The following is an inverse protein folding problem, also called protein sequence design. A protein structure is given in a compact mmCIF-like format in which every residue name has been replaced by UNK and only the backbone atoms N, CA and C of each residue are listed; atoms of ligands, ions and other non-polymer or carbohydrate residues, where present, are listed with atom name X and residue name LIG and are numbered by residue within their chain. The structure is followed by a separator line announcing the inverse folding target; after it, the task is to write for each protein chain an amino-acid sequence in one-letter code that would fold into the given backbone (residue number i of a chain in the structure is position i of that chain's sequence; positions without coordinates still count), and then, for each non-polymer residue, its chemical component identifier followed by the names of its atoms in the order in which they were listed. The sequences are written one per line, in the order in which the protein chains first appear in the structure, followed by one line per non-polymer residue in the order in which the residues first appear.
data_IF_221420333263
#
_entry.id   IF_221420333263
#
_cell.length_a   1.000
_cell.length_b   1.000
_cell.length_c   1.000
_cell.angle_alpha   90.00
_cell.angle_beta   90.00
_cell.angle_gamma   90.00
#
_symmetry.space_group_name_H-M   'P 1'
#
loop_
_entity.id
_entity.type
_entity.pdbx_description
1 polymer ?
#
# COMPACT_ATOMS: atom_id res chain seq x y z
N UNK A 1 -24.70 -28.83 5.29
CA UNK A 1 -24.24 -28.96 4.96
C UNK A 1 -24.00 -29.02 4.27
N UNK A 2 -23.84 -29.16 4.73
CA UNK A 2 -23.52 -29.15 4.53
C UNK A 2 -22.27 -29.03 3.74
N UNK A 3 -22.12 -30.01 3.85
CA UNK A 3 -21.26 -30.00 3.52
C UNK A 3 -21.34 -29.78 1.93
N UNK A 4 -22.51 -29.47 0.99
CA UNK A 4 -22.70 -28.97 0.16
C UNK A 4 -22.68 -27.43 -0.20
N UNK A 5 -22.92 -26.99 0.95
CA UNK A 5 -22.80 -25.76 1.01
C UNK A 5 -21.47 -24.99 1.15
N UNK A 6 -20.86 -25.75 2.14
CA UNK A 6 -19.41 -25.44 2.86
C UNK A 6 -18.87 -25.81 1.27
N UNK A 7 -18.76 -26.99 0.05
CA UNK A 7 -18.30 -26.80 -0.51
C UNK A 7 -18.43 -25.72 -1.75
N UNK A 8 -19.47 -24.94 -1.92
CA UNK A 8 -20.13 -24.16 -2.38
C UNK A 8 -19.64 -23.06 -2.30
N UNK A 9 -19.36 -22.17 -0.81
CA UNK A 9 -18.86 -21.73 -0.50
C UNK A 9 -17.73 -21.58 -0.92
N UNK A 10 -16.72 -22.80 -0.79
CA UNK A 10 -15.67 -22.82 -1.25
C UNK A 10 -15.40 -22.24 -2.30
N UNK A 11 -16.05 -22.89 -3.50
CA UNK A 11 -15.46 -22.78 -4.63
C UNK A 11 -16.27 -21.02 -5.22
N UNK A 12 -17.00 -20.87 -4.05
CA UNK A 12 -17.18 -19.47 -4.72
C UNK A 12 -16.50 -18.34 -4.37
N UNK A 13 -15.95 -18.82 -2.97
CA UNK A 13 -14.90 -18.25 -3.27
C UNK A 13 -13.43 -17.92 -3.47
N UNK A 14 -13.63 -18.82 -4.54
CA UNK A 14 -13.02 -18.59 -4.79
C UNK A 14 -12.25 -19.43 -5.04
N UNK A 15 -12.80 -19.82 -5.31
CA UNK A 15 -12.02 -20.43 -5.33
C UNK A 15 -10.74 -20.10 -5.04
N UNK A 16 -10.19 -19.14 -5.52
CA UNK A 16 -9.14 -19.09 -5.01
C UNK A 16 -9.70 -18.71 -3.66
N UNK A 17 -9.14 -18.94 -2.69
CA UNK A 17 -9.65 -18.65 -1.61
C UNK A 17 -8.55 -17.50 -0.90
N UNK A 18 -9.26 -16.87 -0.32
CA UNK A 18 -8.94 -16.07 0.55
C UNK A 18 -7.17 -15.99 1.26
N UNK A 19 -6.12 -15.42 0.71
CA UNK A 19 -4.99 -15.83 1.46
C UNK A 19 -4.64 -14.67 3.12
N UNK A 20 -4.76 -15.59 4.02
CA UNK A 20 -5.04 -14.54 4.87
C UNK A 20 -3.70 -14.34 5.26
N UNK A 21 -2.93 -14.96 5.25
CA UNK A 21 -1.26 -14.27 5.29
C UNK A 21 -1.20 -12.99 3.98
N UNK A 22 -1.49 -13.45 3.24
CA UNK A 22 -1.19 -12.49 2.34
C UNK A 22 -1.73 -11.17 2.40
N UNK A 23 -3.01 -10.86 3.09
CA UNK A 23 -3.76 -10.03 3.57
C UNK A 23 -2.74 -9.68 4.85
N UNK A 24 -2.58 -10.26 5.76
CA UNK A 24 -1.51 -9.80 6.78
C UNK A 24 -0.26 -8.82 6.37
N UNK A 25 0.62 -9.38 5.41
CA UNK A 25 1.69 -8.93 4.43
C UNK A 25 1.41 -7.35 4.10
N UNK A 26 0.60 -7.56 3.49
CA UNK A 26 0.03 -6.09 2.24
C UNK A 26 -1.27 -5.36 2.95
N UNK A 27 -1.18 -5.31 4.51
CA UNK A 27 -2.01 -4.39 4.94
C UNK A 27 -3.57 -4.42 4.66
N UNK A 28 -3.76 -5.78 4.37
CA UNK A 28 -4.79 -5.74 4.23
C UNK A 28 -6.04 -5.99 2.73
N UNK A 29 -5.03 -5.66 2.31
CA UNK A 29 -5.20 -5.74 0.64
C UNK A 29 -4.31 -6.81 -0.15
N UNK A 30 -4.51 -7.20 -1.32
CA UNK A 30 -3.87 -8.19 -2.06
C UNK A 30 -2.84 -7.70 -3.23
N UNK A 31 -1.59 -8.91 -2.94
CA UNK A 31 -0.38 -8.20 -3.83
C UNK A 31 -0.68 -7.21 -5.41
N UNK A 32 -1.55 -8.26 -6.21
CA UNK A 32 -2.04 -7.99 -7.28
C UNK A 32 -3.23 -6.73 -7.28
N UNK A 33 -3.69 -6.07 -6.68
CA UNK A 33 -4.03 -4.68 -6.25
C UNK A 33 -3.21 -3.50 -5.80
N UNK A 34 -1.87 -3.77 -5.66
CA UNK A 34 -0.64 -3.13 -5.06
C UNK A 34 -0.31 -2.43 -6.09
N UNK A 35 -0.02 -0.89 -6.35
CA UNK A 35 0.45 0.21 -6.81
C UNK A 35 1.91 0.34 -6.52
N UNK A 36 1.88 0.38 -4.95
CA UNK A 36 3.41 1.02 -4.78
C UNK A 36 3.61 0.51 -3.06
N UNK A 37 4.52 -0.14 -2.80
CA UNK A 37 4.84 -0.28 -0.89
C UNK A 37 6.15 0.51 -0.64
N UNK A 38 5.95 0.69 0.75
CA UNK A 38 7.15 0.89 1.12
C UNK A 38 7.46 0.07 2.38
N UNK A 39 8.46 -0.74 2.66
CA UNK A 39 8.68 -0.54 3.51
C UNK A 39 8.60 0.31 5.12
N UNK A 40 8.34 -0.51 6.45
CA UNK A 40 8.83 0.41 7.50
C UNK A 40 10.03 1.42 7.68
N UNK A 41 10.94 1.62 7.34
CA UNK A 41 12.23 2.33 7.20
C UNK A 41 11.33 3.68 5.63
N UNK A 42 11.39 3.13 5.01
CA UNK A 42 11.28 4.01 3.91
C UNK A 42 10.00 4.96 3.94
N UNK A 43 8.83 3.98 4.30
CA UNK A 43 7.71 4.69 5.15
C UNK A 43 7.84 6.25 6.31
N UNK A 44 9.31 5.70 7.22
CA UNK A 44 8.98 6.52 7.75
C UNK A 44 10.45 7.77 7.59
N UNK A 45 10.61 7.76 6.32
CA UNK A 45 11.87 8.63 5.45
C UNK A 45 11.33 10.09 5.29
N UNK A 46 12.29 11.54 5.44
CA UNK A 46 11.33 12.21 4.96
C UNK A 46 11.42 12.36 3.29
N UNK A 47 12.31 11.89 3.02
CA UNK A 47 12.25 11.58 1.34
C UNK A 47 10.60 10.94 0.45
N UNK A 48 10.63 10.05 1.25
CA UNK A 48 9.27 9.57 1.32
C UNK A 48 7.81 10.64 1.22
N UNK A 49 7.93 11.21 2.64
CA UNK A 49 7.16 12.28 3.22
C UNK A 49 7.20 13.28 1.72
N UNK A 50 8.34 13.97 1.80
CA UNK A 50 8.18 15.23 0.66
C UNK A 50 8.27 14.61 -0.72
N UNK A 51 8.09 13.51 -1.12
CA UNK A 51 7.70 12.93 -2.69
C UNK A 51 6.08 12.04 -2.65
N UNK A 52 5.32 12.18 -1.08
CA UNK A 52 4.34 11.49 -1.68
C UNK A 52 3.30 11.87 -2.56
N UNK A 53 3.30 13.05 -2.33
CA UNK A 53 2.21 13.56 -3.44
C UNK A 53 2.14 13.17 -4.59
N UNK A 54 3.69 13.73 -5.19
CA UNK A 54 3.99 13.64 -6.27
C UNK A 54 3.90 12.24 -6.88
N UNK A 55 4.26 10.82 -5.83
CA UNK A 55 4.12 9.22 -6.24
C UNK A 55 2.26 9.24 -6.01
N UNK A 56 1.24 9.74 -5.51
CA UNK A 56 0.12 9.54 -5.48
C UNK A 56 0.00 10.11 -7.27
N UNK A 57 0.45 11.36 -7.72
CA UNK A 57 -0.59 11.85 -8.59
C UNK A 57 0.12 11.08 -10.19
N UNK A 58 1.64 10.23 -9.52
CA UNK A 58 1.73 10.12 -10.81
C UNK A 58 0.91 8.64 -10.79
N UNK A 59 0.57 7.48 -9.17
CA UNK A 59 -0.19 6.39 -9.64
C UNK A 59 -1.61 6.80 -10.01
N UNK A 60 -2.35 7.97 -10.09
CA UNK A 60 -3.87 8.13 -10.33
C UNK A 60 -3.77 7.82 -11.63
N UNK A 61 -2.60 8.15 -12.75
CA UNK A 61 -2.90 8.06 -13.96
C UNK A 61 -3.04 6.51 -14.18
N UNK A 62 -2.98 5.49 -13.34
CA UNK A 62 -2.42 4.24 -13.56
C UNK A 62 -4.03 3.53 -13.26
N UNK A 63 -4.51 4.24 -12.12
CA UNK A 63 -5.72 3.78 -11.11
C UNK A 63 -6.70 4.71 -10.44
N UNK A 64 -7.84 4.81 -10.25
CA UNK A 64 -8.46 5.75 -9.52
C UNK A 64 -9.72 4.88 -9.18
N UNK A 65 -10.36 5.03 -7.86
CA UNK A 65 -9.24 5.67 -6.71
C UNK A 65 -8.44 5.12 -6.15
N UNK A 66 -7.54 5.88 -5.60
CA UNK A 66 -6.31 5.14 -4.97
C UNK A 66 -6.77 4.69 -3.82
N UNK A 67 -5.74 3.94 -2.55
CA UNK A 67 -6.35 2.96 -2.01
C UNK A 67 -5.06 3.40 -0.66
N UNK A 68 -4.93 4.02 0.38
CA UNK A 68 -3.77 4.20 1.09
C UNK A 68 -3.69 3.41 2.34
N UNK A 69 -3.22 2.52 2.38
CA UNK A 69 -2.75 1.52 3.68
C UNK A 69 -2.05 1.96 4.88
N UNK A 70 -1.97 2.45 6.00
CA UNK A 70 -0.54 2.96 6.51
C UNK A 70 -0.57 2.03 7.99
N UNK A 71 0.69 1.34 8.19
CA UNK A 71 0.44 0.64 9.27
C UNK A 71 1.06 1.21 10.57
N UNK A 72 0.16 1.17 11.49
CA UNK A 72 0.71 1.67 12.95
C UNK A 72 1.84 1.55 13.27
N UNK A 73 2.71 0.72 12.84
CA UNK A 73 4.11 0.55 13.13
C UNK A 73 5.05 1.74 12.67
N UNK A 74 4.38 2.23 11.85
CA UNK A 74 5.37 3.51 11.48
C UNK A 74 5.10 5.12 12.19
N UNK A 75 5.95 5.92 12.49
CA UNK A 75 6.20 7.15 13.46
C UNK A 75 4.17 7.46 12.88
N UNK A 76 4.17 7.97 14.41
CA UNK A 76 2.94 8.69 14.38
C UNK A 76 2.47 9.56 13.81
N UNK A 77 3.78 10.67 13.77
CA UNK A 77 3.40 11.97 12.60
C UNK A 77 3.38 11.46 11.34
N UNK A 78 4.15 10.64 10.85
CA UNK A 78 4.13 10.10 9.80
C UNK A 78 2.64 9.54 9.04
N UNK A 79 1.83 9.01 10.14
CA UNK A 79 1.11 8.11 9.54
C UNK A 79 -0.12 9.60 9.73
N UNK A 80 0.14 10.19 10.80
CA UNK A 80 -1.17 11.24 10.33
C UNK A 80 -0.81 12.43 8.79
N UNK A 81 0.39 12.18 8.57
CA UNK A 81 1.16 12.85 7.21
C UNK A 81 0.51 12.45 6.25
N UNK A 82 0.33 11.08 5.91
CA UNK A 82 -0.18 10.04 4.39
C UNK A 82 -1.64 10.21 5.07
N UNK A 83 -2.22 9.91 6.24
CA UNK A 83 -3.19 10.05 6.21
C UNK A 83 -4.04 11.56 5.41
N UNK A 84 -3.60 12.43 5.60
CA UNK A 84 -4.08 13.83 5.30
C UNK A 84 -3.79 13.86 3.64
N UNK A 85 -2.42 13.90 3.37
CA UNK A 85 -2.22 13.83 2.01
C UNK A 85 -2.96 13.11 1.46
N UNK A 86 -3.38 12.08 1.41
CA UNK A 86 -3.82 11.48 0.45
C UNK A 86 -5.50 11.67 0.63
N UNK A 87 -5.87 12.45 1.89
CA UNK A 87 -7.48 12.68 1.55
C UNK A 87 -7.87 13.86 1.08
N UNK A 88 -6.13 14.42 0.78
CA UNK A 88 -6.13 15.58 -0.10
C UNK A 88 -6.37 15.72 -1.76
N UNK A 89 -5.86 14.37 -1.52
CA UNK A 89 -5.95 14.28 -3.36
C UNK A 89 -7.20 12.95 -3.68
N UNK A 90 -8.04 13.11 -2.99
CA UNK A 90 -9.15 12.47 -3.10
C UNK A 90 -8.85 10.65 -3.49
N UNK A 91 -7.67 10.82 -2.76
CA UNK A 91 -7.63 9.18 -2.20
C UNK A 91 -8.33 8.76 -0.93
N UNK A 92 -8.46 7.43 -0.55
CA UNK A 92 -8.91 7.00 0.45
C UNK A 92 -7.90 6.27 1.27
N UNK A 93 -7.78 6.42 2.26
CA UNK A 93 -6.87 6.07 3.25
C UNK A 93 -6.99 5.52 5.02
N UNK A 94 -6.44 4.74 5.26
CA UNK A 94 -6.63 3.85 6.44
C UNK A 94 -5.75 3.73 7.53
N UNK A 95 -5.47 3.75 8.34
CA UNK A 95 -3.88 3.04 9.63
C UNK A 95 -5.06 2.13 9.69
N UNK A 96 -4.24 1.20 9.45
CA UNK A 96 -5.06 -0.25 9.97
C UNK A 96 -4.44 -0.79 10.86
N UNK A 97 -5.38 -1.74 11.27
CA UNK A 97 -5.31 -2.16 13.03
C UNK A 97 -4.22 -3.10 13.18
N UNK A 98 -3.71 -3.29 14.52
CA UNK A 98 -2.98 -3.77 14.89
C UNK A 98 -2.44 -5.33 14.51
N UNK A 99 -3.56 -5.81 13.80
CA UNK A 99 -3.74 -7.17 13.71
C UNK A 99 -2.57 -7.48 12.30
N UNK A 100 -2.24 -6.43 11.68
CA UNK A 100 -1.61 -6.28 10.37
C UNK A 100 0.20 -5.56 10.90
N UNK A 101 0.01 -5.23 12.53
CA UNK A 101 2.12 -5.30 12.75
C UNK A 101 2.82 -6.00 12.20
N UNK A 102 2.59 -7.51 11.98
CA UNK A 102 3.49 -8.06 11.37
C UNK A 102 4.22 -7.61 9.96
N UNK A 103 3.10 -7.52 9.17
CA UNK A 103 3.62 -7.14 7.93
C UNK A 103 4.68 -5.89 7.89
N UNK A 104 5.51 -6.75 7.26
CA UNK A 104 7.21 -5.99 6.62
C UNK A 104 7.05 -4.21 6.21
N UNK A 105 5.75 -4.02 5.73
CA UNK A 105 5.25 -2.82 4.41
C UNK A 105 5.14 -1.51 5.56
N UNK A 106 5.04 -0.23 5.84
CA UNK A 106 4.64 0.93 6.53
C UNK A 106 3.55 1.39 5.77
N UNK A 107 3.56 0.82 4.34
CA UNK A 107 2.89 2.42 3.51
C UNK A 107 2.46 1.26 1.96
N UNK A 108 1.18 1.00 1.88
CA UNK A 108 0.50 0.62 0.78
C UNK A 108 -0.26 0.98 -0.11
N UNK A 109 0.42 1.53 -1.42
CA UNK A 109 -1.00 1.89 -1.97
C UNK A 109 -1.61 1.14 -3.23
N UNK A 110 -2.78 1.13 -3.00
CA UNK A 110 -3.51 -0.04 -4.27
C UNK A 110 -4.70 0.34 -4.85
N UNK A 111 -5.11 -0.55 -5.77
CA UNK A 111 -6.27 0.11 -6.21
C UNK A 111 -7.48 -0.98 -6.14
N UNK A 112 -8.62 -0.81 -6.59
CA UNK A 112 -10.22 -1.62 -5.68
C UNK A 112 -9.73 -3.05 -6.75
N UNK A 113 -8.94 -3.24 -7.81
CA UNK A 113 -8.88 -4.25 -8.94
C UNK A 113 -7.40 -4.66 -9.23
N UNK A 114 -7.32 -5.43 -9.88
CA UNK A 114 -6.02 -5.94 -10.25
C UNK A 114 -5.23 -4.98 -11.49
N UNK A 115 -3.77 -4.50 -10.81
CA UNK A 115 -3.25 -3.80 -12.15
C UNK A 115 -1.53 -4.75 -12.28
N UNK A 116 -1.40 -3.58 -13.16
CA UNK A 116 -0.06 -4.37 -13.80
C UNK A 116 0.92 -3.14 -13.55
N UNK A 117 1.82 -3.39 -12.71
CA UNK A 117 2.82 -2.69 -12.27
C UNK A 117 4.36 -3.17 -12.22
N UNK A 118 5.15 -2.92 -12.44
CA UNK A 118 6.63 -2.95 -12.98
C UNK A 118 7.03 -3.13 -11.86
N UNK A 119 7.28 -2.16 -11.49
CA UNK A 119 7.59 -1.90 -10.21
C UNK A 119 6.96 -1.39 -9.04
N UNK A 120 6.82 -2.05 -8.10
CA UNK A 120 5.94 -1.86 -6.77
C UNK A 120 6.68 -1.52 -5.96
N UNK A 121 7.85 -1.85 -5.18
CA UNK A 121 9.01 -1.10 -4.42
C UNK A 121 9.14 0.44 -4.26
N UNK A 122 8.84 1.18 -3.70
CA UNK A 122 8.40 2.94 -3.86
C UNK A 122 9.85 3.49 -3.84
N UNK A 123 10.73 2.92 -3.08
CA UNK A 123 12.06 3.04 -3.48
C UNK A 123 12.82 2.95 -4.33
N UNK A 124 12.32 1.97 -5.35
CA UNK A 124 12.84 1.79 -6.22
C UNK A 124 12.44 2.57 -7.44
N UNK A 125 11.20 2.64 -7.20
CA UNK A 125 10.16 2.98 -8.56
C UNK A 125 10.24 4.81 -8.93
N UNK A 126 10.27 5.09 -7.69
CA UNK A 126 10.71 6.57 -7.56
C UNK A 126 11.97 6.87 -6.87
N UNK A 127 13.39 6.14 -7.38
CA UNK A 127 14.42 6.40 -6.85
C UNK A 127 15.26 7.53 -6.73
N UNK A 128 14.97 8.65 -7.73
CA UNK A 128 15.21 9.65 -7.59
C UNK A 128 15.00 10.64 -6.03
N UNK A 129 14.28 10.29 -5.61
CA UNK A 129 13.72 10.68 -3.77
C UNK A 129 15.15 10.70 -3.24
N UNK A 130 15.85 9.60 -3.50
CA UNK A 130 16.90 9.15 -2.33
C UNK A 130 17.68 9.23 -2.92
N UNK A 131 17.90 10.02 -3.82
CA UNK A 131 19.41 10.09 -4.56
C UNK A 131 19.99 11.29 -4.16
N UNK A 132 21.52 11.38 -3.55
CA UNK A 132 22.18 12.29 -3.28
C UNK A 132 22.54 13.30 -4.14
N UNK A 133 21.74 14.45 -3.89
CA UNK A 133 22.88 15.65 -5.01
C UNK A 133 23.86 16.11 -4.90
N UNK A 134 24.51 15.60 -5.66
CA UNK A 134 25.94 16.15 -5.36
C UNK A 134 26.09 16.93 -5.73
N UNK A 135 25.98 17.84 -5.10
CA UNK A 135 26.52 19.09 -5.45
C UNK A 135 26.52 19.57 -5.83
N UNK A 136 27.05 19.98 -5.99
CA UNK A 136 27.11 20.39 -6.24
C UNK A 136 27.33 20.49 -5.68
N UNK A 137 28.23 21.24 -5.78
CA UNK A 137 28.39 21.89 -5.73
C UNK A 137 28.66 22.68 -5.73
#
# INVERSE_FOLDING_TARGET
MTDLSKQLLEKAHGGPKLNPDEQRRYLGTFEERVLGYADIDTANSPQLEKGFLSILENLQEKAEPLFVKISPNIEFDKQVFYLKEAKETNSQATIVSEEHTSSPFGLIIHSNAPVQVEEKDLRLAFAKLWEVKKEEP
#
